data_IF_716121549480
#
_entry.id   IF_716121549480
#
_cell.length_a   1.000
_cell.length_b   1.000
_cell.length_c   1.000
_cell.angle_alpha   90.00
_cell.angle_beta   90.00
_cell.angle_gamma   90.00
#
_symmetry.space_group_name_H-M   'P 1'
#
loop_
_entity.id
_entity.type
_entity.pdbx_description
1 polymer ?
#
# COMPACT_ATOMS: atom_id res chain seq x y z
N UNK A 1 -56.39 22.01 -2.97
CA UNK A 1 -54.89 22.89 -3.40
C UNK A 1 -53.86 22.55 -2.14
N UNK A 2 -54.01 22.17 -1.10
CA UNK A 2 -53.50 22.42 0.25
C UNK A 2 -52.49 21.30 0.08
N UNK A 3 -52.27 20.17 -0.75
CA UNK A 3 -51.39 19.17 -0.44
C UNK A 3 -50.28 19.16 -1.51
N UNK A 4 -50.17 19.86 -2.41
CA UNK A 4 -48.96 20.20 -3.34
C UNK A 4 -47.94 21.13 -2.56
N UNK A 5 -48.04 21.87 -1.79
CA UNK A 5 -47.73 22.85 -1.13
C UNK A 5 -47.04 22.28 0.53
N UNK A 6 -47.87 21.63 1.15
CA UNK A 6 -47.18 20.77 2.20
C UNK A 6 -45.99 19.78 1.84
N UNK A 7 -46.69 19.33 0.74
CA UNK A 7 -45.35 18.12 0.01
C UNK A 7 -43.56 18.60 -0.58
N UNK A 8 -44.11 20.07 -0.85
CA UNK A 8 -43.02 20.76 -1.46
C UNK A 8 -42.30 21.56 -0.23
N UNK A 9 -43.00 21.96 0.81
CA UNK A 9 -42.57 21.88 2.62
C UNK A 9 -41.37 21.20 2.90
N UNK A 10 -42.11 19.91 2.92
CA UNK A 10 -41.50 18.66 3.31
C UNK A 10 -40.49 18.22 2.66
N UNK A 11 -40.43 18.36 1.27
CA UNK A 11 -39.24 18.23 0.51
C UNK A 11 -37.90 19.29 0.96
N UNK A 12 -38.33 19.87 1.16
CA UNK A 12 -37.02 21.28 1.57
C UNK A 12 -37.00 21.22 2.90
N UNK A 13 -37.83 20.96 3.77
CA UNK A 13 -37.16 20.41 5.19
C UNK A 13 -36.50 19.57 5.39
N UNK A 14 -36.38 18.43 4.16
CA UNK A 14 -35.63 16.68 4.41
C UNK A 14 -34.09 17.06 3.85
N UNK A 15 -34.25 18.08 2.56
CA UNK A 15 -33.39 18.39 2.07
C UNK A 15 -32.19 19.62 2.62
N UNK A 16 -32.92 20.55 3.70
CA UNK A 16 -32.58 21.27 5.12
C UNK A 16 -31.67 19.93 6.06
N UNK A 17 -32.53 19.66 6.51
CA UNK A 17 -32.24 18.38 7.24
C UNK A 17 -30.83 17.45 6.90
N UNK A 18 -30.73 16.67 6.10
CA UNK A 18 -29.73 16.70 5.18
C UNK A 18 -28.38 17.18 5.55
N UNK A 19 -28.32 18.85 5.55
CA UNK A 19 -26.91 19.70 5.39
C UNK A 19 -26.62 19.57 6.88
N UNK A 20 -27.48 19.61 7.79
CA UNK A 20 -27.53 19.50 9.27
C UNK A 20 -26.46 17.97 9.49
N UNK A 21 -27.46 16.83 9.00
CA UNK A 21 -26.82 15.50 9.56
C UNK A 21 -25.23 15.36 9.10
N UNK A 22 -24.85 16.24 7.26
CA UNK A 22 -23.73 15.92 7.08
C UNK A 22 -22.62 16.97 6.99
N UNK A 23 -22.95 18.42 7.43
CA UNK A 23 -21.99 19.37 7.77
C UNK A 23 -21.23 18.81 9.20
N UNK A 24 -21.46 18.19 10.10
CA UNK A 24 -20.30 17.27 11.23
C UNK A 24 -19.65 16.65 10.38
N UNK A 25 -20.04 15.73 10.00
CA UNK A 25 -18.96 14.17 9.07
C UNK A 25 -18.08 15.29 8.29
N UNK A 26 -18.57 16.52 7.38
CA UNK A 26 -17.79 17.35 6.88
C UNK A 26 -16.73 17.63 7.19
N UNK A 27 -17.30 18.14 8.72
CA UNK A 27 -16.28 19.10 9.45
C UNK A 27 -14.48 17.97 9.99
N UNK A 28 -15.49 17.07 10.49
CA UNK A 28 -14.47 15.79 10.59
C UNK A 28 -13.72 15.09 9.68
N UNK A 29 -14.01 14.99 8.49
CA UNK A 29 -13.64 14.39 7.09
C UNK A 29 -12.36 15.60 6.76
N UNK A 30 -12.69 16.90 7.00
CA UNK A 30 -11.71 17.74 6.94
C UNK A 30 -10.39 17.81 7.76
N UNK A 31 -10.91 17.55 8.90
CA UNK A 31 -9.67 17.55 10.29
C UNK A 31 -8.73 16.55 10.25
N UNK A 32 -9.75 14.92 9.83
CA UNK A 32 -8.32 13.84 9.37
C UNK A 32 -7.95 14.10 8.51
N UNK A 33 -8.32 14.82 6.96
CA UNK A 33 -7.22 15.08 5.82
C UNK A 33 -5.74 16.14 6.68
N UNK A 34 -6.01 17.33 7.31
CA UNK A 34 -5.48 18.16 8.13
C UNK A 34 -4.23 17.23 8.72
N UNK A 35 -4.90 16.50 9.74
CA UNK A 35 -4.06 15.59 10.33
C UNK A 35 -3.06 14.79 9.71
N UNK A 36 -3.94 14.23 8.57
CA UNK A 36 -3.10 13.30 8.01
C UNK A 36 -1.52 14.05 6.82
N UNK A 37 -2.20 15.15 6.52
CA UNK A 37 -1.21 16.13 5.86
C UNK A 37 -0.34 16.69 6.60
N UNK A 38 -0.18 17.11 7.80
CA UNK A 38 0.51 17.24 8.24
C UNK A 38 1.66 15.98 9.27
N UNK A 39 1.13 14.72 9.26
CA UNK A 39 1.66 13.91 9.93
C UNK A 39 2.49 13.57 8.60
N UNK A 40 2.20 13.43 7.56
CA UNK A 40 2.99 12.89 6.21
C UNK A 40 4.11 14.02 6.19
N UNK A 41 3.81 15.22 5.99
CA UNK A 41 4.78 16.46 5.94
C UNK A 41 6.41 16.11 7.09
N UNK A 42 5.60 15.72 8.38
CA UNK A 42 6.50 15.30 9.72
C UNK A 42 7.42 14.10 9.24
N UNK A 43 6.54 12.96 8.49
CA UNK A 43 7.18 12.14 8.49
C UNK A 43 8.29 11.87 6.69
N UNK A 44 8.22 12.49 6.24
CA UNK A 44 9.04 13.02 5.28
C UNK A 44 10.11 13.82 5.89
N UNK A 45 10.21 15.20 6.34
CA UNK A 45 11.21 15.38 7.75
C UNK A 45 11.91 14.77 7.88
N UNK A 46 11.23 13.43 8.77
CA UNK A 46 12.21 12.23 9.35
C UNK A 46 11.59 12.72 11.11
N UNK A 47 10.66 13.75 11.26
CA UNK A 47 9.72 13.93 12.75
C UNK A 47 8.68 12.85 12.62
N UNK A 48 9.46 11.07 13.47
CA UNK A 48 8.79 10.40 13.02
C UNK A 48 7.69 10.37 14.28
N UNK A 49 8.04 11.22 15.77
CA UNK A 49 7.21 11.28 17.05
C UNK A 49 5.99 12.20 16.33
N UNK A 50 6.40 13.22 16.10
CA UNK A 50 5.15 13.80 15.46
C UNK A 50 4.72 13.35 14.51
N UNK A 51 4.94 12.67 13.67
CA UNK A 51 4.37 11.66 12.47
C UNK A 51 3.54 10.91 13.07
N UNK A 52 3.80 10.41 13.69
CA UNK A 52 2.79 9.37 14.38
C UNK A 52 1.89 10.23 15.12
N UNK A 53 2.12 11.46 16.29
CA UNK A 53 0.70 11.94 16.59
C UNK A 53 0.01 12.07 15.91
N UNK A 54 0.27 12.64 14.94
CA UNK A 54 -0.79 13.47 13.88
C UNK A 54 -1.06 12.08 12.82
N UNK A 55 -1.19 11.29 12.40
CA UNK A 55 -1.40 10.09 11.63
C UNK A 55 -2.53 9.49 12.88
N UNK A 56 -2.10 9.19 13.87
CA UNK A 56 -3.11 8.87 14.93
C UNK A 56 -4.04 9.57 15.26
N UNK A 57 -4.21 10.89 15.24
CA UNK A 57 -5.10 11.43 15.02
C UNK A 57 -6.01 11.78 13.37
N UNK A 58 -5.52 11.22 12.23
CA UNK A 58 -6.16 11.58 11.54
C UNK A 58 -6.78 10.16 10.95
N UNK A 59 -6.68 8.53 11.85
CA UNK A 59 -6.93 7.58 11.76
C UNK A 59 -8.29 7.37 12.88
N UNK A 60 -8.08 8.07 14.31
CA UNK A 60 -8.94 8.11 15.00
C UNK A 60 -10.27 8.94 14.38
N UNK A 61 -10.27 10.20 13.82
CA UNK A 61 -11.11 11.19 13.07
C UNK A 61 -11.65 10.21 11.77
N UNK A 62 -11.29 9.29 11.42
CA UNK A 62 -11.49 8.35 10.25
C UNK A 62 -10.48 6.99 9.84
N UNK A 63 -11.69 6.39 10.75
CA UNK A 63 -10.96 4.88 11.37
C UNK A 63 -10.69 3.77 9.89
N UNK A 64 -11.01 4.30 8.52
CA UNK A 64 -11.18 3.87 7.86
C UNK A 64 -10.06 4.43 6.25
N UNK A 65 -9.35 5.44 7.15
CA UNK A 65 -8.51 5.67 6.21
C UNK A 65 -7.25 5.06 5.96
N UNK A 66 -7.36 4.17 5.45
CA UNK A 66 -6.08 3.27 4.71
C UNK A 66 -4.78 3.79 4.51
N UNK A 67 -4.68 4.58 3.69
CA UNK A 67 -3.09 5.23 3.37
C UNK A 67 -2.73 6.21 5.19
N UNK A 68 -3.47 7.00 6.09
CA UNK A 68 -2.84 7.22 6.87
C UNK A 68 -2.46 5.92 7.79
N UNK A 69 -3.22 4.78 7.92
CA UNK A 69 -2.27 3.91 8.36
C UNK A 69 -0.75 3.29 7.79
N UNK A 70 -0.83 3.35 6.70
CA UNK A 70 0.09 2.77 5.63
C UNK A 70 0.97 3.45 6.58
N UNK A 71 0.75 5.11 6.06
CA UNK A 71 1.94 6.50 6.75
C UNK A 71 2.70 6.24 7.73
N UNK A 72 1.17 5.75 9.36
CA UNK A 72 2.11 5.76 10.06
C UNK A 72 2.71 4.58 10.91
N UNK A 73 1.89 3.44 10.02
CA UNK A 73 3.05 2.00 9.82
C UNK A 73 4.56 2.36 9.25
N UNK A 74 5.04 3.11 8.33
CA UNK A 74 5.77 3.33 7.85
C UNK A 74 7.02 4.39 9.03
N UNK A 75 6.30 5.50 9.54
CA UNK A 75 6.88 6.25 11.03
C UNK A 75 7.20 5.34 11.99
N UNK A 76 6.35 4.09 12.06
CA UNK A 76 6.75 2.88 13.36
C UNK A 76 8.20 2.33 13.02
N UNK A 77 7.46 1.87 11.67
CA UNK A 77 8.80 0.80 10.76
C UNK A 77 10.17 1.43 10.88
N UNK A 78 10.52 3.05 10.68
CA UNK A 78 11.61 3.49 10.68
C UNK A 78 12.11 4.10 12.21
N UNK A 79 11.45 3.77 13.16
CA UNK A 79 11.67 3.69 14.56
C UNK A 79 11.76 2.05 14.94
N UNK A 80 11.88 1.22 14.06
CA UNK A 80 12.32 0.18 14.58
C UNK A 80 11.03 -0.73 15.54
N UNK A 81 10.01 -0.19 14.98
CA UNK A 81 8.45 -0.54 16.17
C UNK A 81 8.19 -1.53 14.64
N UNK A 82 8.30 -2.27 14.82
CA UNK A 82 8.18 -3.01 13.70
C UNK A 82 6.76 -3.85 14.24
N UNK A 83 6.49 -4.63 15.17
CA UNK A 83 4.82 -5.12 15.60
C UNK A 83 3.67 -4.34 15.21
N UNK A 84 4.13 -2.82 15.91
CA UNK A 84 2.98 -1.54 15.54
C UNK A 84 2.93 -1.40 13.81
N UNK A 85 4.42 -1.78 13.36
CA UNK A 85 4.30 -1.09 11.45
C UNK A 85 2.98 -2.45 11.27
N UNK A 86 3.81 -3.72 11.32
CA UNK A 86 2.99 -4.44 10.76
C UNK A 86 1.41 -4.39 10.92
N UNK A 87 0.94 -3.87 12.29
CA UNK A 87 -0.56 -4.29 12.74
C UNK A 87 -0.95 -2.92 11.93
N UNK A 88 -0.42 -1.82 11.96
CA UNK A 88 -0.66 -0.74 11.06
C UNK A 88 -0.99 -0.94 9.36
N UNK A 89 0.42 -1.84 8.98
CA UNK A 89 0.16 -1.75 7.46
C UNK A 89 -1.15 -2.92 7.28
N UNK A 90 -1.63 -4.22 8.04
CA UNK A 90 -2.39 -5.07 7.82
C UNK A 90 -3.66 -4.17 8.09
N UNK A 91 -4.12 -3.06 8.65
CA UNK A 91 -5.22 -2.68 8.82
C UNK A 91 -5.17 -1.55 7.61
N UNK A 92 -4.85 -1.19 6.71
CA UNK A 92 -4.46 -0.20 5.39
C UNK A 92 -5.04 -1.55 4.76
N UNK A 93 -4.53 -2.30 4.17
CA UNK A 93 -4.78 -3.98 3.54
C UNK A 93 -6.61 -4.10 3.55
N UNK A 94 -6.48 -3.80 5.40
CA UNK A 94 -8.14 -4.55 5.30
C UNK A 94 -9.38 -3.50 4.66
N UNK A 95 -8.42 -2.25 4.86
CA UNK A 95 -9.36 -0.95 4.37
C UNK A 95 -9.44 -0.96 3.09
N UNK A 96 -8.49 -0.99 2.32
CA UNK A 96 -7.96 -0.92 1.27
C UNK A 96 -7.06 -2.07 0.97
N UNK A 97 -8.01 -3.60 -0.18
CA UNK A 97 -7.07 -4.63 -0.27
C UNK A 97 -6.37 -4.46 -1.72
N UNK A 98 -6.58 -3.69 -2.61
CA UNK A 98 -5.84 -3.46 -3.17
C UNK A 98 -4.62 -2.60 -3.19
N UNK A 99 -4.09 -2.01 -2.47
CA UNK A 99 -3.20 -1.28 -2.12
C UNK A 99 -1.91 -2.16 -1.98
N UNK A 100 -0.94 -2.05 -3.33
CA UNK A 100 -0.21 -2.95 -3.93
C UNK A 100 0.81 -2.48 -2.41
N UNK A 101 1.69 -0.90 -2.09
CA UNK A 101 2.34 -0.65 -1.40
C UNK A 101 2.44 -1.21 0.69
N UNK A 102 1.00 -1.25 0.59
CA UNK A 102 0.52 -2.26 2.39
C UNK A 102 0.95 -3.44 1.96
N UNK A 103 1.06 -4.05 1.21
CA UNK A 103 1.58 -5.67 0.80
C UNK A 103 3.42 -5.17 1.05
N UNK A 104 3.27 -4.87 0.15
CA UNK A 104 4.75 -4.36 0.27
C UNK A 104 5.55 -4.07 1.37
N UNK A 105 4.64 -3.62 2.37
CA UNK A 105 5.58 -2.46 2.99
C UNK A 105 5.28 -4.18 4.60
N UNK A 106 4.40 -4.30 4.38
CA UNK A 106 4.18 -5.82 5.48
C UNK A 106 5.08 -6.79 4.96
N UNK A 107 5.64 -7.07 3.42
CA UNK A 107 6.79 -7.94 3.54
C UNK A 107 7.94 -7.74 4.50
N UNK A 108 8.65 -6.32 3.76
CA UNK A 108 9.65 -5.83 4.39
C UNK A 108 9.92 -6.36 6.03
N UNK A 109 8.75 -5.39 6.56
CA UNK A 109 8.55 -6.25 8.01
C UNK A 109 9.01 -7.36 8.42
N UNK A 110 8.01 -8.65 7.92
CA UNK A 110 8.34 -9.91 7.79
C UNK A 110 10.23 -10.59 7.60
N UNK A 111 10.47 -9.16 6.52
CA UNK A 111 11.87 -9.95 6.18
C UNK A 111 12.82 -9.02 7.60
N UNK A 112 12.79 -7.82 7.98
CA UNK A 112 13.20 -7.56 8.82
C UNK A 112 13.33 -8.32 10.45
N UNK A 113 12.27 -9.38 10.28
CA UNK A 113 12.00 -10.40 11.42
C UNK A 113 12.62 -11.43 10.96
N UNK A 114 13.09 -12.15 9.90
CA UNK A 114 13.90 -13.15 9.35
C UNK A 114 13.02 -14.59 8.97
N UNK A 115 11.26 -13.93 8.83
CA UNK A 115 10.54 -14.65 8.41
C UNK A 115 10.18 -14.38 6.73
N UNK A 116 11.59 -15.09 6.34
CA UNK A 116 11.60 -14.60 4.71
C UNK A 116 10.39 -15.48 3.91
N UNK A 117 9.58 -16.65 4.33
CA UNK A 117 8.74 -17.26 3.85
C UNK A 117 7.52 -16.24 3.47
N UNK A 118 7.34 -15.99 5.06
CA UNK A 118 5.65 -15.03 4.84
C UNK A 118 6.04 -13.73 4.24
N UNK A 119 7.42 -12.83 4.05
CA UNK A 119 7.87 -11.93 3.27
C UNK A 119 7.08 -12.03 2.06
N UNK A 120 7.66 -13.53 1.41
CA UNK A 120 7.37 -13.63 -0.47
C UNK A 120 5.83 -13.62 -0.21
N UNK A 121 5.23 -14.16 1.12
CA UNK A 121 3.86 -14.63 0.82
C UNK A 121 3.13 -12.83 0.40
N UNK A 122 3.46 -12.25 1.05
CA UNK A 122 2.87 -10.46 1.41
C UNK A 122 3.62 -9.81 -0.26
N UNK A 123 4.77 -10.05 -0.98
CA UNK A 123 5.46 -9.66 -1.94
C UNK A 123 4.94 -9.96 -3.24
N UNK A 124 4.33 -11.25 -3.31
CA UNK A 124 3.85 -12.20 -4.28
C UNK A 124 2.49 -11.48 -4.38
N UNK A 125 1.77 -10.92 -3.01
CA UNK A 125 0.02 -10.18 -3.28
C UNK A 125 0.67 -9.04 -4.10
N UNK A 126 1.53 -8.04 -3.58
CA UNK A 126 1.55 -7.04 -4.11
C UNK A 126 2.03 -6.99 -5.17
N UNK A 127 2.93 -7.69 -5.54
CA UNK A 127 2.82 -7.73 -7.51
C UNK A 127 2.00 -8.11 -7.96
N UNK A 128 0.83 -8.89 -7.52
CA UNK A 128 -0.08 -9.30 -8.51
C UNK A 128 -1.42 -8.63 -8.10
N UNK A 129 -0.90 -7.33 -7.69
CA UNK A 129 -1.87 -5.96 -7.79
C UNK A 129 -1.62 -5.39 -8.66
N UNK A 130 -0.19 -4.93 -9.10
CA UNK A 130 0.31 -4.29 -10.20
C UNK A 130 0.14 -4.36 -11.71
N UNK A 131 -1.28 -3.45 -11.73
CA UNK A 131 -1.82 -3.91 -13.31
C UNK A 131 -0.96 -2.95 -14.65
N UNK A 132 -0.56 -1.83 -14.03
CA UNK A 132 0.65 -1.01 -15.11
C UNK A 132 1.50 -1.31 -14.46
N UNK A 133 3.15 -1.59 -15.02
CA UNK A 133 4.22 -1.29 -14.04
C UNK A 133 4.54 0.01 -14.48
N UNK A 134 5.71 0.58 -13.45
CA UNK A 134 5.81 2.20 -12.88
C UNK A 134 6.76 1.87 -12.31
N UNK A 135 8.00 3.22 -12.65
CA UNK A 135 9.55 3.01 -11.84
C UNK A 135 9.14 3.33 -10.44
N UNK A 136 8.26 3.09 -10.09
CA UNK A 136 8.21 3.11 -8.48
C UNK A 136 7.96 1.75 -8.23
N UNK A 137 7.58 1.09 -8.67
CA UNK A 137 7.82 -0.77 -8.67
C UNK A 137 9.03 -0.93 -8.45
N UNK A 138 10.18 -0.46 -9.03
CA UNK A 138 11.57 -1.12 -8.71
C UNK A 138 11.61 -1.77 -7.71
N UNK A 139 11.07 -0.61 -6.63
CA UNK A 139 11.57 -0.69 -5.16
C UNK A 139 10.76 -2.29 -4.34
N UNK A 140 9.17 -2.63 -4.81
CA UNK A 140 8.90 -4.23 -5.09
C UNK A 140 9.81 -5.29 -5.37
N UNK A 141 10.48 -5.09 -6.44
CA UNK A 141 11.19 -5.95 -7.12
C UNK A 141 12.47 -6.29 -6.65
N UNK A 142 13.26 -5.04 -6.00
CA UNK A 142 14.28 -4.67 -5.24
C UNK A 142 14.12 -5.57 -4.18
N UNK A 143 12.87 -5.77 -3.26
CA UNK A 143 12.65 -5.95 -2.09
C UNK A 143 12.76 -7.93 -2.43
N UNK A 144 12.19 -8.31 -3.34
CA UNK A 144 12.38 -9.54 -3.81
C UNK A 144 13.49 -10.11 -3.74
N UNK A 145 14.42 -9.52 -4.60
CA UNK A 145 15.91 -9.79 -4.49
C UNK A 145 16.41 -9.99 -3.40
N UNK A 146 16.27 -8.73 -2.38
CA UNK A 146 16.69 -8.78 -1.49
C UNK A 146 16.46 -10.30 -0.29
N UNK A 147 15.00 -10.68 -0.20
CA UNK A 147 14.57 -11.75 0.33
C UNK A 147 15.06 -13.44 -0.35
N UNK A 148 14.90 -13.07 -1.61
CA UNK A 148 15.75 -14.70 -2.17
C UNK A 148 16.91 -14.30 -2.05
N UNK A 149 17.79 -12.83 -1.83
CA UNK A 149 19.60 -13.06 -1.41
C UNK A 149 19.41 -13.95 -0.08
N UNK A 150 19.03 -13.11 1.14
CA UNK A 150 18.21 -13.78 2.55
C UNK A 150 18.26 -14.97 2.66
N UNK A 151 17.39 -15.66 1.63
CA UNK A 151 17.51 -17.27 1.35
C UNK A 151 18.43 -18.23 0.59
N UNK A 152 19.42 -17.39 0.40
CA UNK A 152 20.40 -17.95 -0.78
C UNK A 152 20.08 -18.32 -1.78
N UNK A 153 18.74 -17.91 -2.17
CA UNK A 153 18.67 -18.17 -3.75
C UNK A 153 18.95 -16.86 -4.21
N UNK A 154 19.90 -17.67 -5.31
CA UNK A 154 21.15 -16.24 -5.64
C UNK A 154 20.65 -16.47 -7.23
N UNK A 155 19.95 -16.91 -7.73
CA UNK A 155 19.87 -16.44 -9.31
C UNK A 155 18.42 -16.13 -9.02
N UNK A 156 17.63 -16.35 -8.37
CA UNK A 156 16.28 -15.65 -8.07
C UNK A 156 16.45 -14.36 -7.50
N UNK A 157 17.76 -13.87 -6.94
CA UNK A 157 17.80 -12.57 -6.28
C UNK A 157 18.34 -12.12 -7.37
N UNK A 158 18.96 -12.38 -8.47
CA UNK A 158 20.02 -11.58 -9.47
C UNK A 158 19.02 -11.12 -10.68
N UNK A 159 18.02 -12.18 -10.72
CA UNK A 159 16.59 -11.97 -11.78
C UNK A 159 15.89 -10.35 -11.31
N UNK A 160 15.25 -10.79 -10.04
CA UNK A 160 14.63 -9.68 -9.23
C UNK A 160 15.07 -7.94 -9.78
N UNK A 161 16.69 -8.48 -9.05
CA UNK A 161 17.49 -7.11 -9.16
C UNK A 161 17.71 -6.54 -10.50
N UNK A 162 17.73 -7.39 -11.37
CA UNK A 162 17.68 -6.77 -13.18
C UNK A 162 16.23 -6.95 -13.43
N UNK A 163 15.78 -7.63 -13.16
CA UNK A 163 14.06 -6.77 -13.61
C UNK A 163 13.89 -5.22 -12.69
N UNK A 164 14.17 -5.17 -11.41
CA UNK A 164 13.91 -3.77 -10.88
C UNK A 164 14.90 -2.65 -11.66
N UNK A 165 16.08 -3.31 -11.81
CA UNK A 165 17.01 -2.51 -12.84
C UNK A 165 15.94 -1.96 -14.13
N UNK A 166 15.84 -2.74 -14.58
CA UNK A 166 14.62 -2.82 -15.89
C UNK A 166 13.80 -1.46 -16.10
N UNK A 167 13.12 -1.67 -15.06
CA UNK A 167 11.54 -0.97 -14.44
C UNK A 167 11.97 0.40 -14.50
N UNK A 168 13.42 0.69 -13.58
CA UNK A 168 13.91 2.58 -13.60
C UNK A 168 14.62 2.51 -14.84
N UNK A 169 15.26 2.07 -15.93
CA UNK A 169 15.64 2.64 -16.78
C UNK A 169 14.65 2.51 -18.21
N UNK A 170 13.39 1.97 -18.26
CA UNK A 170 12.43 1.67 -19.26
C UNK A 170 11.85 3.24 -19.75
N UNK A 171 12.68 4.39 -18.95
CA UNK A 171 12.20 5.60 -19.63
C UNK A 171 13.81 5.90 -20.59
N UNK A 172 14.41 4.67 -21.14
CA UNK A 172 15.63 5.53 -21.98
C UNK A 172 15.97 4.06 -23.28
N UNK A 173 15.61 2.74 -23.02
CA UNK A 173 15.85 1.44 -24.21
C UNK A 173 15.10 1.25 -24.52
N UNK A 174 14.36 0.62 -25.80
CA UNK A 174 13.58 -0.96 -25.83
C UNK A 174 14.54 -1.62 -25.97
N UNK A 175 14.38 -2.76 -25.37
CA UNK A 175 14.93 -3.89 -24.88
C UNK A 175 13.93 -5.22 -25.54
N UNK A 176 14.36 -6.07 -25.99
CA UNK A 176 13.81 -7.14 -26.88
C UNK A 176 12.66 -7.71 -25.78
N UNK A 177 11.35 -7.99 -26.72
CA UNK A 177 9.80 -8.31 -25.78
C UNK A 177 9.98 -9.69 -25.16
N UNK A 178 10.88 -10.56 -25.06
CA UNK A 178 11.33 -11.77 -24.23
C UNK A 178 10.85 -11.22 -22.53
N UNK A 179 10.74 -10.43 -21.98
CA UNK A 179 10.01 -9.68 -20.71
C UNK A 179 8.81 -9.42 -20.62
N UNK A 180 7.88 -9.78 -21.46
CA UNK A 180 6.66 -9.69 -21.40
C UNK A 180 5.83 -11.20 -21.19
N UNK A 181 7.03 -11.86 -21.00
CA UNK A 181 6.49 -13.57 -20.71
C UNK A 181 7.95 -14.18 -19.39
N UNK A 182 7.86 -12.68 -18.04
CA UNK A 182 7.76 -13.17 -16.69
C UNK A 182 6.22 -13.47 -17.07
N UNK A 183 5.59 -14.70 -17.03
CA UNK A 183 4.52 -15.71 -17.14
C UNK A 183 4.64 -16.24 -15.89
N UNK A 184 4.36 -16.00 -14.60
CA UNK A 184 3.91 -16.92 -13.27
C UNK A 184 3.40 -18.24 -13.40
N UNK A 185 3.44 -18.55 -14.31
CA UNK A 185 2.86 -19.68 -14.63
C UNK A 185 3.76 -21.44 -14.01
N UNK A 186 3.77 -21.48 -13.08
CA UNK A 186 3.23 -22.92 -12.61
C UNK A 186 3.51 -22.61 -10.85
N UNK A 187 2.48 -23.25 -10.32
CA UNK A 187 2.62 -23.58 -8.66
C UNK A 187 2.54 -24.80 -8.33
N UNK A 188 3.54 -25.05 -7.63
CA UNK A 188 3.88 -26.67 -7.00
C UNK A 188 3.74 -26.07 -5.58
N UNK A 189 2.65 -26.97 -5.09
CA UNK A 189 2.24 -26.97 -3.80
C UNK A 189 1.48 -25.64 -3.18
N UNK A 190 1.17 -24.98 -4.19
CA UNK A 190 0.15 -23.48 -4.13
C UNK A 190 1.84 -22.49 -3.83
N UNK A 191 2.59 -22.76 -3.91
CA UNK A 191 3.53 -21.68 -3.83
C UNK A 191 4.05 -20.98 -5.61
N UNK A 192 4.19 -20.12 -6.07
CA UNK A 192 5.14 -19.51 -7.33
C UNK A 192 6.29 -20.55 -7.08
N UNK A 193 6.65 -21.28 -8.74
CA UNK A 193 7.89 -21.51 -8.43
C UNK A 193 8.41 -20.76 -9.23
N UNK A 194 9.65 -20.71 -9.19
CA UNK A 194 10.86 -19.60 -9.88
C UNK A 194 10.23 -19.37 -11.22
N UNK A 195 11.01 -18.16 -12.14
CA UNK A 195 10.66 -18.21 -13.78
C UNK A 195 11.58 -19.11 -13.80
N UNK A 196 11.08 -20.14 -14.80
CA UNK A 196 11.59 -21.05 -15.44
C UNK A 196 11.75 -20.06 -16.94
N UNK A 197 12.86 -19.78 -17.61
CA UNK A 197 13.17 -19.22 -18.69
C UNK A 197 13.11 -20.66 -19.73
N UNK A 198 12.28 -20.66 -20.71
CA UNK A 198 12.41 -21.33 -21.98
C UNK A 198 13.07 -21.08 -22.61
N UNK A 199 13.97 -22.10 -23.21
CA UNK A 199 15.47 -21.68 -23.90
C UNK A 199 16.50 -22.04 -23.51
N UNK A 200 17.20 -23.19 -23.83
CA UNK A 200 18.63 -23.60 -23.92
C UNK A 200 19.62 -22.66 -23.62
#
# INVERSE_FOLDING_TARGET
MKKKSFERYAKTALFLLSFILIAPQMSIADDAVLYYEKGTNFLRDGNLTEAIASLTKAVALRPGYAIAYNNRGLAYYKQDKYVKAAGDFRRAIQFDPNDEMAYNNVAIVFCKQGDYDKALIYLDKAISLIKDIKPSHADVFNNLGFIYMKKGMHNESADAYNYASHIIQSKTVDYPDEYKQITFDQRIDGHPVTAKFYGE
#
